data_IF_836594801209
#
_entry.id   IF_836594801209
#
_cell.length_a   1.000
_cell.length_b   1.000
_cell.length_c   1.000
_cell.angle_alpha   90.00
_cell.angle_beta   90.00
_cell.angle_gamma   90.00
#
_symmetry.space_group_name_H-M   'P 1'
#
loop_
_entity.id
_entity.type
_entity.pdbx_description
1 polymer ?
#
# COMPACT_ATOMS: atom_id res chain seq x y z
N UNK A 1 42.23 28.62 44.30
CA UNK A 1 41.80 27.68 43.11
C UNK A 1 40.44 27.44 43.11
N UNK A 2 40.37 28.21 41.73
CA UNK A 2 38.71 28.23 41.55
C UNK A 2 38.36 26.96 40.44
N UNK A 3 37.34 25.95 41.29
CA UNK A 3 37.34 24.50 40.11
C UNK A 3 35.75 25.10 39.54
N UNK A 4 36.10 24.63 38.77
CA UNK A 4 35.04 24.89 36.93
C UNK A 4 34.49 23.88 36.59
N UNK A 5 33.62 23.16 37.12
CA UNK A 5 32.70 21.70 36.91
C UNK A 5 32.21 21.59 35.67
N UNK A 6 32.42 21.26 34.48
CA UNK A 6 32.13 21.16 33.46
C UNK A 6 30.78 20.09 32.90
N UNK A 7 29.91 20.58 33.03
CA UNK A 7 28.79 19.71 33.00
C UNK A 7 28.59 19.43 31.28
N UNK A 8 28.94 17.33 31.27
CA UNK A 8 29.09 17.24 29.95
C UNK A 8 27.68 16.80 29.49
N UNK A 9 26.60 16.81 28.60
CA UNK A 9 25.35 16.35 28.20
C UNK A 9 25.47 15.59 27.14
N UNK A 10 25.26 14.18 27.51
CA UNK A 10 25.57 13.27 26.36
C UNK A 10 23.80 13.02 25.98
N UNK A 11 23.79 13.71 24.59
CA UNK A 11 22.51 13.40 23.89
C UNK A 11 23.01 11.94 23.52
N UNK A 12 22.24 10.62 23.90
CA UNK A 12 21.72 9.65 23.72
C UNK A 12 20.77 9.76 22.61
N UNK A 13 21.23 9.99 21.19
CA UNK A 13 20.38 9.26 19.97
C UNK A 13 20.06 8.14 20.07
N UNK A 14 19.38 7.99 20.57
CA UNK A 14 18.40 6.43 20.40
C UNK A 14 18.11 6.46 18.98
N UNK A 15 19.23 5.16 17.93
CA UNK A 15 18.84 5.07 17.03
C UNK A 15 17.78 4.30 16.86
N UNK A 16 16.83 4.39 17.02
CA UNK A 16 15.33 3.48 17.12
C UNK A 16 15.71 3.02 15.54
N UNK A 17 15.53 1.38 15.31
CA UNK A 17 16.00 0.87 14.32
C UNK A 17 14.68 1.21 12.97
N UNK A 18 15.02 2.50 12.72
CA UNK A 18 14.64 2.72 11.31
C UNK A 18 15.43 1.76 10.00
N UNK A 19 13.88 0.68 10.22
CA UNK A 19 13.90 -0.49 9.19
C UNK A 19 13.58 0.68 8.06
N UNK A 20 14.97 0.65 7.24
CA UNK A 20 15.34 1.36 5.92
C UNK A 20 14.32 0.73 5.29
N UNK A 21 13.34 1.21 4.69
CA UNK A 21 12.10 1.40 3.78
C UNK A 21 13.07 1.68 2.46
N UNK A 22 13.01 0.11 1.53
CA UNK A 22 13.83 0.18 0.53
C UNK A 22 13.62 1.58 -0.31
N UNK A 23 14.81 2.38 -0.68
CA UNK A 23 14.93 3.60 -1.02
C UNK A 23 14.75 2.89 -2.84
N UNK A 24 13.69 2.87 -3.71
CA UNK A 24 13.42 2.56 -4.64
C UNK A 24 12.25 3.02 -5.87
N UNK A 25 11.48 2.93 -4.78
CA UNK A 25 9.52 3.34 -5.32
C UNK A 25 9.56 4.75 -4.79
N UNK A 26 8.59 5.41 -6.12
CA UNK A 26 8.41 6.98 -5.42
C UNK A 26 7.24 6.63 -4.48
N UNK A 27 6.79 8.12 -3.51
CA UNK A 27 5.44 7.74 -2.97
C UNK A 27 4.21 6.90 -3.90
N UNK A 28 4.20 7.26 -5.07
CA UNK A 28 2.82 6.86 -5.73
C UNK A 28 2.92 5.52 -5.80
N UNK A 29 4.07 5.14 -6.58
CA UNK A 29 4.21 3.91 -6.76
C UNK A 29 4.25 2.92 -5.72
N UNK A 30 4.82 3.41 -4.07
CA UNK A 30 4.52 2.42 -3.04
C UNK A 30 2.94 2.33 -2.62
N UNK A 31 2.56 3.59 -3.04
CA UNK A 31 0.94 3.63 -2.86
C UNK A 31 0.35 2.71 -3.66
N UNK A 32 0.65 2.61 -4.96
CA UNK A 32 0.15 1.84 -5.96
C UNK A 32 -0.10 0.41 -5.75
N UNK A 33 1.62 0.06 -5.44
CA UNK A 33 2.03 -1.54 -5.34
C UNK A 33 1.57 -2.19 -3.77
N UNK A 34 1.02 -0.97 -3.09
CA UNK A 34 0.47 -1.83 -1.27
C UNK A 34 -1.36 -1.68 -1.66
N UNK A 35 -1.82 -0.93 -2.50
CA UNK A 35 -3.24 -1.03 -3.10
C UNK A 35 -3.59 -2.06 -3.97
N UNK A 36 -2.81 -2.32 -4.97
CA UNK A 36 -2.81 -3.57 -5.48
C UNK A 36 -2.75 -4.82 -4.99
N UNK A 37 -1.61 -5.07 -3.77
CA UNK A 37 -1.59 -6.31 -2.93
C UNK A 37 -2.59 -6.77 -2.35
N UNK A 38 -3.52 -5.47 -1.33
CA UNK A 38 -4.50 -5.51 -0.53
C UNK A 38 -5.81 -5.38 -0.64
N UNK A 39 -5.92 -5.37 -1.99
CA UNK A 39 -7.02 -5.50 -2.86
C UNK A 39 -7.10 -6.67 -3.31
N UNK A 40 -5.83 -7.52 -4.11
CA UNK A 40 -5.87 -8.80 -3.98
C UNK A 40 -6.12 -9.59 -2.88
N UNK A 41 -6.00 -9.03 -1.91
CA UNK A 41 -5.43 -10.29 -0.58
C UNK A 41 -7.13 -10.13 0.14
N UNK A 42 -8.03 -8.93 0.05
CA UNK A 42 -9.26 -8.67 0.63
C UNK A 42 -10.18 -9.88 -0.56
N UNK A 43 -9.82 -9.46 -1.56
CA UNK A 43 -10.65 -10.45 -2.79
C UNK A 43 -10.69 -12.07 -2.38
N UNK A 44 -9.43 -12.17 -1.82
CA UNK A 44 -9.51 -14.20 -1.86
C UNK A 44 -10.11 -14.33 -0.80
N UNK A 45 -10.62 -12.92 -0.04
CA UNK A 45 -11.12 -13.34 1.74
C UNK A 45 -12.76 -14.01 1.47
N UNK A 46 -13.16 -13.60 -0.37
CA UNK A 46 -14.63 -13.39 -0.85
C UNK A 46 -14.40 -14.60 -1.99
N UNK A 47 -14.34 -15.91 -1.69
CA UNK A 47 -14.53 -17.02 -3.27
C UNK A 47 -15.74 -16.82 -3.74
N UNK A 48 -15.77 -16.33 -4.77
CA UNK A 48 -16.81 -16.49 -5.67
C UNK A 48 -17.90 -15.40 -5.72
N UNK A 49 -17.58 -14.54 -4.86
CA UNK A 49 -18.13 -13.10 -4.73
C UNK A 49 -17.11 -11.70 -5.35
N UNK A 50 -16.08 -12.11 -5.92
CA UNK A 50 -14.91 -11.42 -5.82
C UNK A 50 -15.69 -9.94 -6.86
N UNK A 51 -16.59 -9.94 -7.89
CA UNK A 51 -16.92 -8.57 -8.76
C UNK A 51 -17.51 -8.15 -7.74
N UNK A 52 -18.27 -8.41 -6.38
CA UNK A 52 -19.24 -7.81 -5.88
C UNK A 52 -18.68 -6.96 -4.75
N UNK A 53 -17.18 -7.58 -4.08
CA UNK A 53 -16.26 -7.11 -3.45
C UNK A 53 -15.07 -6.59 -3.92
N UNK A 54 -15.03 -6.10 -5.67
CA UNK A 54 -14.18 -5.36 -5.92
C UNK A 54 -13.94 -3.84 -5.41
N UNK A 55 -15.07 -3.61 -5.47
CA UNK A 55 -15.25 -1.76 -5.44
C UNK A 55 -14.71 -1.44 -3.89
N UNK A 56 -15.09 -2.52 -2.80
CA UNK A 56 -15.39 -2.63 -1.46
C UNK A 56 -13.66 -2.58 -1.37
N UNK A 57 -12.87 -3.89 -1.71
CA UNK A 57 -11.78 -3.78 -1.30
C UNK A 57 -11.08 -3.12 -1.98
N UNK A 58 -11.17 -2.87 -3.09
CA UNK A 58 -10.20 -1.48 -3.53
C UNK A 58 -10.66 -0.28 -2.56
N UNK A 59 -11.89 0.19 -2.12
CA UNK A 59 -11.59 1.74 -1.30
C UNK A 59 -10.66 1.06 -0.13
N UNK A 60 -11.28 0.24 0.71
CA UNK A 60 -10.67 -0.08 2.25
C UNK A 60 -8.91 -0.20 1.81
N UNK A 61 -8.52 -0.62 0.80
CA UNK A 61 -7.16 -1.05 0.17
C UNK A 61 -6.35 0.57 0.20
N UNK A 62 -7.17 1.71 -0.58
CA UNK A 62 -7.04 2.85 -0.63
C UNK A 62 -6.62 3.61 0.71
N UNK A 63 -7.65 3.10 1.45
CA UNK A 63 -7.81 3.97 3.17
C UNK A 63 -6.25 3.64 3.59
N UNK A 64 -6.42 1.97 3.76
CA UNK A 64 -4.98 1.49 4.50
C UNK A 64 -3.54 1.69 4.02
N UNK A 65 -3.54 2.15 2.56
CA UNK A 65 -2.26 2.64 1.94
C UNK A 65 -1.88 3.84 1.62
N UNK A 66 -2.54 4.74 2.61
CA UNK A 66 -2.52 6.25 2.58
C UNK A 66 -3.01 6.94 1.54
N UNK A 67 -3.86 6.64 0.46
CA UNK A 67 -4.40 7.32 -0.88
C UNK A 67 -5.11 8.31 -0.26
N UNK A 68 -5.39 9.48 -0.32
CA UNK A 68 -6.26 10.91 0.29
C UNK A 68 -6.96 11.05 -1.21
N UNK A 69 -6.78 10.36 -2.43
CA UNK A 69 -7.62 11.14 -3.19
C UNK A 69 -8.44 10.18 -3.31
N UNK A 70 -9.79 11.38 -4.16
CA UNK A 70 -11.16 10.20 -4.90
C UNK A 70 -10.53 9.14 -5.62
N UNK A 71 -10.03 9.19 -6.14
CA UNK A 71 -10.01 8.19 -7.16
C UNK A 71 -9.21 7.22 -6.84
N UNK A 72 -8.82 6.69 -5.46
CA UNK A 72 -8.14 6.12 -4.66
C UNK A 72 -7.03 5.82 -5.45
N UNK A 73 -5.89 4.03 -4.98
CA UNK A 73 -4.78 3.93 -5.33
C UNK A 73 -4.36 4.03 -7.00
N UNK A 74 -5.48 3.58 -7.67
CA UNK A 74 -5.17 3.04 -8.89
C UNK A 74 -6.65 3.06 -9.93
N UNK A 75 -7.07 3.60 -10.47
CA UNK A 75 -8.48 3.55 -11.13
C UNK A 75 -8.37 2.83 -12.05
N UNK A 76 -7.38 2.89 -13.01
CA UNK A 76 -7.21 2.64 -13.91
C UNK A 76 -7.25 0.14 -13.65
N UNK A 77 -6.36 0.18 -12.26
CA UNK A 77 -6.33 -1.02 -12.26
C UNK A 77 -7.98 -1.07 -11.80
N UNK A 78 -8.63 -0.70 -10.93
CA UNK A 78 -9.92 -1.14 -10.84
C UNK A 78 -10.64 -1.43 -12.03
N UNK A 79 -10.90 -0.51 -12.54
CA UNK A 79 -11.49 -0.66 -14.00
C UNK A 79 -11.31 -2.07 -14.60
N UNK A 80 -9.98 -2.11 -14.81
CA UNK A 80 -9.54 -3.35 -15.34
C UNK A 80 -9.68 -4.81 -14.57
N UNK A 81 -9.57 -4.90 -13.66
CA UNK A 81 -9.90 -5.77 -12.46
C UNK A 81 -11.24 -5.87 -12.91
N UNK A 82 -12.18 -4.81 -12.78
CA UNK A 82 -13.75 -4.90 -12.63
C UNK A 82 -14.21 -5.95 -13.77
N UNK A 83 -13.55 -5.93 -14.73
CA UNK A 83 -14.28 -6.07 -15.96
C UNK A 83 -13.48 -7.29 -16.43
N UNK A 84 -12.58 -7.94 -16.13
CA UNK A 84 -11.62 -9.68 -15.91
C UNK A 84 -12.07 -10.47 -14.84
N UNK A 85 -12.22 -9.98 -13.68
CA UNK A 85 -12.72 -10.58 -12.97
C UNK A 85 -13.81 -11.85 -13.06
N UNK A 86 -12.84 -12.89 -12.46
CA UNK A 86 -14.15 -14.31 -12.95
C UNK A 86 -14.26 -14.41 -11.12
N UNK A 87 -15.23 -15.19 -10.82
CA UNK A 87 -15.36 -16.01 -9.89
C UNK A 87 -14.69 -17.18 -9.37
N UNK A 88 -13.99 -17.40 -7.98
CA UNK A 88 -12.53 -17.31 -7.82
C UNK A 88 -11.59 -17.65 -8.13
N UNK A 89 -11.50 -16.63 -9.42
CA UNK A 89 -10.20 -16.53 -9.86
C UNK A 89 -9.33 -15.51 -10.26
N UNK A 90 -9.01 -14.38 -8.93
CA UNK A 90 -9.05 -12.88 -8.89
C UNK A 90 -7.67 -13.16 -9.13
N UNK A 91 -6.54 -14.07 -8.70
CA UNK A 91 -5.13 -14.07 -9.37
C UNK A 91 -5.22 -13.68 -10.81
N UNK A 92 -6.40 -14.36 -11.58
CA UNK A 92 -6.00 -13.92 -13.40
C UNK A 92 -5.99 -12.66 -14.00
N UNK A 93 -7.18 -12.21 -13.01
CA UNK A 93 -7.63 -10.71 -13.09
C UNK A 93 -6.39 -9.72 -12.84
N UNK A 94 -5.89 -9.77 -11.77
CA UNK A 94 -4.88 -9.32 -11.25
C UNK A 94 -3.60 -9.42 -12.27
N UNK A 95 -3.03 -10.32 -12.57
CA UNK A 95 -2.63 -10.27 -13.28
C UNK A 95 -1.86 -9.77 -14.94
N UNK A 96 -3.28 -9.48 -15.45
CA UNK A 96 -3.54 -8.84 -16.22
C UNK A 96 -3.79 -7.88 -15.91
N UNK A 97 -4.02 -7.11 -15.23
CA UNK A 97 -4.57 -6.06 -14.97
C UNK A 97 -3.22 -4.81 -13.53
N UNK A 98 -2.24 -5.60 -13.41
CA UNK A 98 -1.29 -4.93 -13.10
C UNK A 98 -0.01 -4.04 -13.51
N UNK A 99 -0.46 -3.91 -14.88
CA UNK A 99 0.42 -3.14 -15.51
C UNK A 99 -0.19 -2.37 -16.18
N UNK A 100 -1.68 -2.41 -15.79
CA UNK A 100 -2.62 -1.22 -16.74
C UNK A 100 -2.48 0.09 -15.97
N UNK A 101 -2.19 1.38 -16.49
CA UNK A 101 -1.82 2.55 -16.29
C UNK A 101 -3.34 3.05 -14.91
N UNK A 102 -2.49 3.81 -13.70
CA UNK A 102 -3.63 4.77 -13.08
C UNK A 102 -3.64 6.21 -13.89
#
# INVERSE_FOLDING_TARGET
>A
TLSVFVMVVVAATVIGSIRLRKPGLSRVERDRSCCLRNTLSCLKGHPGQEHTFTSKCYSESGAQCGTEDIDGCCNGYRMCFLRNVKPYHPNEADALCQNTPC
#
